data_IF_091510556105
#
_entry.id   IF_091510556105
#
_cell.length_a   1.000
_cell.length_b   1.000
_cell.length_c   1.000
_cell.angle_alpha   90.00
_cell.angle_beta   90.00
_cell.angle_gamma   90.00
#
_symmetry.space_group_name_H-M   'P 1'
#
loop_
_entity.id
_entity.type
_entity.pdbx_description
1 polymer ?
#
# COMPACT_ATOMS: atom_id res chain seq x y z
N UNK A 1 16.32 25.26 -8.03
CA UNK A 1 16.51 23.69 -7.85
C UNK A 1 17.54 23.23 -7.97
N UNK A 2 18.33 22.25 -7.13
CA UNK A 2 19.52 22.13 -7.05
C UNK A 2 19.38 20.88 -7.87
N UNK A 3 20.06 20.92 -8.86
CA UNK A 3 20.40 19.88 -9.91
C UNK A 3 21.77 18.89 -9.32
N UNK A 4 21.33 17.53 -9.53
CA UNK A 4 22.24 16.32 -9.08
C UNK A 4 23.94 16.87 -9.43
N UNK A 5 24.71 16.74 -8.52
CA UNK A 5 26.35 16.56 -8.50
C UNK A 5 26.48 15.29 -8.96
N UNK A 6 26.07 14.34 -8.97
CA UNK A 6 26.55 13.18 -9.83
C UNK A 6 25.41 11.92 -10.37
N UNK A 7 25.29 12.26 -11.50
CA UNK A 7 24.40 11.58 -12.05
C UNK A 7 24.84 9.93 -12.59
N UNK A 8 24.07 9.02 -12.24
CA UNK A 8 24.38 7.61 -12.33
C UNK A 8 23.35 6.73 -13.08
N UNK A 9 23.64 6.72 -14.43
CA UNK A 9 22.10 6.14 -15.20
C UNK A 9 22.59 4.75 -15.29
N UNK A 10 21.55 3.90 -15.35
CA UNK A 10 21.94 2.61 -15.28
C UNK A 10 20.91 1.80 -14.46
N UNK A 11 21.05 0.09 -14.00
CA UNK A 11 20.13 -0.48 -13.56
C UNK A 11 20.34 -0.05 -12.47
N UNK A 12 19.56 -0.18 -11.13
CA UNK A 12 19.31 0.59 -10.12
C UNK A 12 19.87 -0.37 -8.97
N UNK A 13 19.60 -1.67 -9.31
CA UNK A 13 19.87 -3.12 -7.99
C UNK A 13 21.25 -2.86 -8.75
N UNK A 14 21.65 -2.90 -9.69
CA UNK A 14 23.47 -2.59 -10.33
C UNK A 14 24.29 -2.21 -9.30
N UNK A 15 23.66 -0.71 -9.83
CA UNK A 15 24.33 0.88 -9.19
C UNK A 15 24.90 0.53 -7.87
N UNK A 16 23.61 -0.11 -6.70
CA UNK A 16 23.41 -0.37 -5.46
C UNK A 16 24.01 -1.11 -5.07
N UNK A 17 23.90 -2.46 -5.98
CA UNK A 17 25.03 -4.03 -5.47
C UNK A 17 26.82 -3.35 -5.65
N UNK A 18 27.17 -2.21 -6.70
CA UNK A 18 28.72 -1.74 -6.58
C UNK A 18 29.05 -0.76 -5.79
N UNK A 19 28.18 0.22 -5.66
CA UNK A 19 28.00 0.95 -4.41
C UNK A 19 28.45 0.44 -2.58
N UNK A 20 27.65 -0.80 -2.71
CA UNK A 20 28.13 -1.33 -1.73
C UNK A 20 29.28 -2.31 -1.35
N UNK A 21 30.17 -2.77 -2.60
CA UNK A 21 31.19 -3.46 -2.70
C UNK A 21 32.33 -2.20 -2.28
N UNK A 22 32.16 -1.28 -2.69
CA UNK A 22 32.77 0.10 -2.26
C UNK A 22 33.12 0.60 -1.28
N UNK A 23 31.66 1.11 -0.63
CA UNK A 23 31.64 2.12 0.15
C UNK A 23 31.74 1.13 2.02
N UNK A 24 33.02 2.03 2.74
CA UNK A 24 32.92 1.15 3.63
C UNK A 24 31.59 1.61 4.81
N UNK A 25 31.23 0.22 5.95
CA UNK A 25 30.22 1.02 6.95
C UNK A 25 30.77 2.35 7.70
N UNK A 26 29.36 2.72 7.35
CA UNK A 26 29.49 4.55 8.41
C UNK A 26 29.43 4.82 9.63
N UNK A 27 30.13 4.36 10.75
CA UNK A 27 29.54 4.16 11.71
C UNK A 27 29.13 5.46 12.71
N UNK A 28 29.35 6.46 11.58
CA UNK A 28 29.53 8.28 12.22
C UNK A 28 27.78 8.88 12.43
N UNK A 29 27.11 8.08 11.58
CA UNK A 29 25.83 8.55 11.58
C UNK A 29 24.96 8.08 12.73
N UNK A 30 24.38 9.14 13.09
CA UNK A 30 23.35 9.30 14.30
C UNK A 30 22.42 9.34 14.05
N UNK A 31 21.33 8.36 14.26
CA UNK A 31 19.99 8.54 13.49
C UNK A 31 19.08 8.76 14.62
N UNK A 32 19.25 9.09 16.05
CA UNK A 32 18.51 9.23 17.28
C UNK A 32 17.37 10.43 16.88
N UNK A 33 17.68 11.42 16.26
CA UNK A 33 16.93 12.19 15.84
C UNK A 33 15.55 11.56 14.95
N UNK A 34 16.25 10.76 13.77
CA UNK A 34 15.31 10.36 12.49
C UNK A 34 14.58 9.10 13.39
N UNK A 35 14.89 8.57 14.20
CA UNK A 35 14.08 7.66 15.17
C UNK A 35 12.95 8.06 16.00
N UNK A 36 13.39 9.39 16.45
CA UNK A 36 12.31 10.22 16.83
C UNK A 36 11.55 10.73 15.67
N UNK A 37 11.62 11.39 15.48
CA UNK A 37 10.99 11.65 14.16
C UNK A 37 9.59 10.98 14.05
N UNK A 38 9.69 9.39 13.29
CA UNK A 38 9.52 8.19 13.21
C UNK A 38 8.54 7.39 13.81
N UNK A 39 9.52 7.53 15.14
CA UNK A 39 8.41 6.91 16.43
C UNK A 39 7.23 8.27 17.04
N UNK A 40 7.21 9.35 16.76
CA UNK A 40 6.58 10.28 16.82
C UNK A 40 5.29 10.43 15.56
N UNK A 41 6.00 10.35 14.25
CA UNK A 41 4.80 10.21 13.20
C UNK A 41 4.49 8.72 12.94
N UNK A 42 4.68 7.58 13.96
CA UNK A 42 3.90 6.50 13.60
C UNK A 42 3.06 6.87 14.81
N UNK A 43 2.98 7.17 15.97
CA UNK A 43 2.35 7.73 16.80
C UNK A 43 1.09 8.46 16.56
N UNK A 44 1.45 9.49 15.89
CA UNK A 44 0.28 10.28 15.51
C UNK A 44 -0.28 9.88 14.64
N UNK A 45 -0.36 8.51 13.48
CA UNK A 45 -0.12 8.08 12.71
C UNK A 45 -1.63 6.88 13.38
N UNK A 46 -1.18 6.12 14.09
CA UNK A 46 -1.70 5.56 14.92
C UNK A 46 -3.31 6.03 16.06
N UNK A 47 -3.10 7.31 15.87
CA UNK A 47 -3.90 7.81 17.17
C UNK A 47 -5.25 7.65 16.42
N UNK A 48 -6.19 7.43 17.13
CA UNK A 48 -7.76 6.75 17.16
C UNK A 48 -8.18 5.39 16.14
N UNK A 49 -6.93 4.37 16.08
CA UNK A 49 -6.99 3.04 15.35
C UNK A 49 -7.91 2.37 16.36
N UNK A 50 -8.06 2.44 17.37
CA UNK A 50 -9.04 2.00 18.16
C UNK A 50 -10.24 2.26 19.24
N UNK A 51 -10.72 3.83 18.26
CA UNK A 51 -12.00 4.43 18.12
C UNK A 51 -13.00 3.55 17.72
N UNK A 52 -14.07 3.29 18.61
CA UNK A 52 -14.76 2.38 18.36
C UNK A 52 -16.38 3.02 17.69
N UNK A 53 -16.04 4.24 17.52
CA UNK A 53 -17.45 5.16 17.15
C UNK A 53 -17.54 5.21 15.61
N UNK A 54 -18.84 4.59 15.14
CA UNK A 54 -19.39 4.88 13.77
C UNK A 54 -19.83 6.28 13.42
N UNK A 55 -19.57 6.85 12.22
CA UNK A 55 -19.18 6.06 11.04
C UNK A 55 -17.34 5.91 12.09
N UNK A 56 -16.64 4.75 11.05
CA UNK A 56 -15.73 4.70 10.94
C UNK A 56 -13.99 4.87 10.95
N UNK A 57 -13.46 5.59 11.79
CA UNK A 57 -12.32 6.53 11.52
C UNK A 57 -11.96 5.81 10.50
N UNK A 58 -10.95 6.62 9.37
CA UNK A 58 -9.92 6.17 8.73
C UNK A 58 -9.00 4.91 9.52
N UNK A 59 -7.88 6.09 10.32
CA UNK A 59 -7.29 5.17 11.46
C UNK A 59 -7.82 3.56 11.81
N UNK A 60 -8.81 3.60 12.50
CA UNK A 60 -9.28 2.29 12.97
C UNK A 60 -9.77 1.43 11.46
N UNK A 61 -9.97 1.95 10.48
CA UNK A 61 -10.09 0.65 9.25
C UNK A 61 -8.68 0.36 8.41
N UNK A 62 -7.53 1.15 8.53
CA UNK A 62 -6.48 0.84 8.51
C UNK A 62 -5.97 -0.25 9.28
N UNK A 63 -5.69 0.16 10.27
CA UNK A 63 -5.82 -0.93 11.45
C UNK A 63 -6.39 -2.63 11.43
N UNK A 64 -7.38 -2.16 11.27
CA UNK A 64 -8.47 -3.52 11.26
C UNK A 64 -8.10 -4.30 9.90
N UNK A 65 -8.19 -3.49 9.03
CA UNK A 65 -7.49 -4.18 7.50
C UNK A 65 -5.96 -5.11 7.93
N UNK A 66 -5.14 -4.18 8.43
CA UNK A 66 -3.66 -4.72 8.79
C UNK A 66 -3.97 -5.75 9.29
N UNK A 67 -4.73 -5.64 10.29
CA UNK A 67 -5.01 -7.17 11.77
C UNK A 67 -5.69 -8.01 10.53
N UNK A 68 -6.77 -8.02 10.17
CA UNK A 68 -6.97 -9.09 8.89
C UNK A 68 -6.25 -9.88 7.84
N UNK A 69 -5.12 -9.16 7.46
CA UNK A 69 -4.19 -9.86 6.62
C UNK A 69 -3.10 -10.32 7.07
N UNK A 70 -2.89 -11.60 6.15
CA UNK A 70 -1.48 -11.72 6.93
C UNK A 70 -0.09 -11.07 6.52
N UNK A 71 1.23 -11.29 6.51
CA UNK A 71 2.12 -10.17 6.80
C UNK A 71 2.47 -10.73 5.21
N UNK A 72 2.10 -11.34 4.43
CA UNK A 72 2.41 -11.57 2.98
C UNK A 72 0.95 -11.50 2.21
N UNK A 73 0.21 -10.62 2.58
CA UNK A 73 -0.88 -10.30 2.17
C UNK A 73 -1.05 -9.42 1.22
N UNK A 74 -1.55 -9.30 0.23
CA UNK A 74 -1.69 -8.03 -0.53
C UNK A 74 -2.74 -7.19 -0.98
N UNK A 75 -3.19 -5.72 -0.57
CA UNK A 75 -4.03 -4.95 -0.81
C UNK A 75 -3.33 -4.68 -1.77
N UNK A 76 -4.80 -4.46 -2.76
CA UNK A 76 -4.90 -3.26 -3.71
C UNK A 76 -5.82 -1.91 -3.64
N UNK A 77 -5.13 -1.13 -3.26
CA UNK A 77 -5.96 0.37 -3.49
C UNK A 77 -6.34 1.12 -4.64
N UNK A 78 -8.15 1.34 -4.71
CA UNK A 78 -8.31 2.24 -5.91
C UNK A 78 -8.22 3.62 -4.91
N UNK A 79 -8.58 4.21 -5.98
CA UNK A 79 -8.14 5.90 -5.72
C UNK A 79 -9.34 6.54 -5.53
N UNK A 80 -9.06 7.54 -4.59
CA UNK A 80 -10.14 7.69 -3.38
C UNK A 80 -9.02 8.56 -2.18
N UNK A 81 -10.23 9.53 -1.31
CA UNK A 81 -9.85 10.28 -0.07
C UNK A 81 -9.34 8.73 0.58
N UNK A 82 -9.62 7.36 1.21
CA UNK A 82 -9.28 6.68 2.02
C UNK A 82 -8.07 5.99 1.49
N UNK A 83 -7.29 6.17 0.33
CA UNK A 83 -5.98 6.07 -0.25
C UNK A 83 -4.82 6.65 0.37
N UNK A 84 -5.18 7.84 1.00
CA UNK A 84 -4.02 8.91 1.74
C UNK A 84 -3.84 7.92 2.61
N UNK A 85 -4.94 7.77 3.70
CA UNK A 85 -4.82 6.94 5.14
C UNK A 85 -4.47 5.37 4.96
N UNK A 86 -4.47 4.52 3.63
CA UNK A 86 -4.03 3.61 3.45
C UNK A 86 -2.08 3.42 3.44
N UNK A 87 -1.88 4.66 2.11
CA UNK A 87 -0.54 4.81 1.84
C UNK A 87 0.42 5.56 2.78
N UNK A 88 -0.49 6.35 3.71
CA UNK A 88 0.13 6.43 4.91
C UNK A 88 0.31 6.06 6.48
N UNK A 89 -0.44 4.73 6.45
CA UNK A 89 -0.80 4.04 8.06
C UNK A 89 -0.23 2.75 7.58
N UNK A 90 -0.50 2.13 6.59
CA UNK A 90 -0.93 0.91 6.00
C UNK A 90 0.85 -0.04 6.48
N UNK A 91 1.15 -0.69 7.28
CA UNK A 91 2.34 -1.73 7.05
C UNK A 91 2.50 -2.61 6.38
N UNK A 92 3.40 -2.31 5.71
CA UNK A 92 3.86 -3.63 4.31
C UNK A 92 4.93 -4.34 5.15
N UNK A 93 4.54 -5.51 5.10
CA UNK A 93 5.96 -6.54 5.46
C UNK A 93 6.83 -6.59 4.55
N UNK A 94 6.29 -7.37 3.45
CA UNK A 94 6.84 -7.76 1.87
C UNK A 94 6.96 -6.48 0.93
N UNK A 95 7.97 -6.78 0.27
CA UNK A 95 8.14 -6.23 -0.78
C UNK A 95 6.60 -5.80 -1.69
N UNK A 96 5.79 -5.19 -2.57
CA UNK A 96 4.76 -5.68 -3.49
C UNK A 96 4.23 -5.82 -3.15
N UNK A 97 3.73 -5.82 -1.69
CA UNK A 97 2.13 -5.90 -0.59
C UNK A 97 0.92 -5.16 -1.02
N UNK A 98 1.49 -3.77 -1.27
CA UNK A 98 0.29 -2.83 -1.83
C UNK A 98 0.40 -2.08 -2.87
N UNK A 99 -0.43 -2.45 -3.56
CA UNK A 99 -0.65 -2.18 -5.26
C UNK A 99 -1.47 -0.79 -5.24
N UNK A 100 -0.93 0.14 -5.71
CA UNK A 100 -1.26 1.91 -5.47
C UNK A 100 -0.96 2.69 -6.79
N UNK A 101 -1.91 3.54 -7.63
CA UNK A 101 -1.37 3.76 -8.77
C UNK A 101 -1.61 5.02 -8.24
N UNK A 102 -0.25 5.83 -8.83
CA UNK A 102 -0.05 6.94 -8.40
C UNK A 102 0.33 8.08 -9.16
N UNK A 103 0.50 7.21 -10.60
CA UNK A 103 1.19 8.42 -11.78
C UNK A 103 0.10 8.95 -12.65
N UNK A 104 -1.25 8.50 -12.59
CA UNK A 104 -2.36 8.81 -13.05
C UNK A 104 -3.90 8.73 -12.08
N UNK A 105 -3.29 8.43 -11.43
CA UNK A 105 -4.60 8.06 -10.33
C UNK A 105 -5.69 7.72 -10.60
N UNK A 106 -6.13 6.66 -11.43
CA UNK A 106 -6.68 6.01 -11.97
C UNK A 106 -8.10 5.71 -11.24
N UNK A 107 -9.12 5.93 -11.07
CA UNK A 107 -10.64 5.40 -10.64
C UNK A 107 -11.48 4.01 -11.18
N UNK A 108 -11.16 2.94 -10.60
CA UNK A 108 -11.74 1.95 -11.18
C UNK A 108 -10.52 0.89 -11.18
N UNK A 109 -9.54 1.36 -10.86
CA UNK A 109 -8.16 0.66 -10.82
C UNK A 109 -7.61 -0.78 -10.12
N UNK A 110 -8.59 -0.69 -8.65
CA UNK A 110 -8.32 -1.66 -6.97
C UNK A 110 -9.03 -2.89 -7.63
N UNK A 111 -10.37 -3.15 -7.75
CA UNK A 111 -10.62 -4.49 -8.66
C UNK A 111 -10.09 -5.41 -9.67
N UNK A 112 -9.67 -4.72 -10.52
CA UNK A 112 -8.90 -5.16 -11.97
C UNK A 112 -7.07 -5.54 -11.30
N UNK A 113 -6.75 -4.69 -10.41
CA UNK A 113 -5.37 -4.89 -9.39
C UNK A 113 -5.24 -6.15 -8.92
N UNK A 114 -6.22 -6.17 -7.90
CA UNK A 114 -6.52 -7.12 -7.15
C UNK A 114 -6.86 -8.79 -7.92
N UNK A 115 -7.83 -8.74 -9.24
CA UNK A 115 -7.91 -10.08 -9.75
C UNK A 115 -6.31 -10.28 -10.27
N UNK A 116 -5.61 -9.08 -11.14
CA UNK A 116 -3.79 -9.77 -11.36
C UNK A 116 -3.56 -10.09 -10.46
N UNK A 117 -3.08 -9.71 -9.29
CA UNK A 117 -2.68 -10.32 -8.28
C UNK A 117 -2.87 -11.06 -7.67
N UNK A 118 -4.34 -11.75 -7.54
CA UNK A 118 -4.63 -13.41 -7.68
C UNK A 118 -4.12 -14.41 -8.80
N UNK A 119 -4.22 -13.67 -10.04
CA UNK A 119 -3.30 -14.67 -11.17
C UNK A 119 -1.80 -14.66 -11.18
N UNK A 120 -1.15 -13.76 -10.66
CA UNK A 120 0.33 -13.85 -9.79
C UNK A 120 0.42 -14.94 -8.81
N UNK A 121 -0.17 -14.59 -7.73
CA UNK A 121 -0.05 -15.08 -6.42
C UNK A 121 -1.30 -15.80 -5.72
N UNK A 122 -1.69 -17.06 -6.42
CA UNK A 122 -2.75 -17.73 -6.18
C UNK A 122 -2.69 -17.97 -4.48
N UNK A 123 -1.58 -18.16 -3.93
CA UNK A 123 -1.79 -18.29 -2.62
C UNK A 123 -1.87 -17.44 -2.03
N UNK A 124 -1.73 -16.03 -2.13
CA UNK A 124 -1.85 -15.05 -1.02
C UNK A 124 -3.43 -14.57 -0.68
N UNK A 125 -3.02 -14.11 -0.03
CA UNK A 125 -4.41 -13.80 0.83
C UNK A 125 -4.64 -12.31 -0.33
N UNK A 126 -5.60 -11.67 -1.03
CA UNK A 126 -5.83 -10.90 -1.67
C UNK A 126 -7.22 -10.05 -1.54
N UNK A 127 -7.16 -8.57 -1.26
CA UNK A 127 -8.19 -7.68 -0.65
C UNK A 127 -7.75 -6.67 -1.63
N UNK A 128 -9.31 -6.24 -2.89
CA UNK A 128 -9.25 -4.76 -3.47
C UNK A 128 -9.59 -3.90 -2.10
N UNK A 129 -9.35 -3.09 -2.04
CA UNK A 129 -9.79 -1.79 -1.94
C UNK A 129 -10.34 -0.50 -2.20
N UNK A 130 -11.95 -0.47 -2.41
CA UNK A 130 -11.98 0.61 -3.26
C UNK A 130 -13.43 1.50 -2.45
N UNK A 131 -13.49 2.57 -3.25
CA UNK A 131 -14.93 3.32 -2.74
C UNK A 131 -15.96 3.29 -3.78
N UNK A 132 -17.21 3.55 -3.77
CA UNK A 132 -18.27 3.30 -4.25
C UNK A 132 -18.00 3.65 -5.58
N UNK A 133 -17.81 4.90 -6.03
CA UNK A 133 -17.41 5.08 -7.27
C UNK A 133 -16.70 4.68 -7.88
N UNK A 134 -15.47 4.34 -7.68
CA UNK A 134 -14.10 3.42 -8.08
C UNK A 134 -14.35 2.36 -8.62
N UNK A 135 -15.54 1.51 -7.09
CA UNK A 135 -15.85 -0.11 -7.56
C UNK A 135 -16.97 -0.33 -8.66
N UNK A 136 -17.88 0.83 -8.52
CA UNK A 136 -19.15 0.73 -10.41
C UNK A 136 -17.97 0.83 -11.09
N UNK A 137 -17.47 1.81 -11.28
CA UNK A 137 -16.70 1.59 -12.71
C UNK A 137 -15.99 0.19 -13.43
N UNK A 138 -15.75 -0.54 -12.47
CA UNK A 138 -15.38 -1.81 -13.23
C UNK A 138 -15.67 -2.95 -12.30
N UNK A 139 -16.98 -3.22 -11.86
CA UNK A 139 -18.00 -3.79 -11.42
C UNK A 139 -18.46 -4.50 -11.83
N UNK A 140 -18.33 -5.14 -13.15
CA UNK A 140 -18.52 -6.23 -14.33
C UNK A 140 -17.33 -7.12 -14.31
N UNK A 141 -16.38 -6.68 -13.68
CA UNK A 141 -15.22 -7.67 -13.47
C UNK A 141 -15.73 -8.92 -12.27
N UNK A 142 -16.57 -9.10 -11.51
CA UNK A 142 -16.71 -9.17 -10.65
C UNK A 142 -17.65 -10.83 -11.75
N UNK A 143 -18.51 -10.61 -12.59
CA UNK A 143 -18.31 -11.96 -13.58
C UNK A 143 -16.95 -12.63 -13.40
N UNK A 144 -15.76 -11.84 -13.90
CA UNK A 144 -14.65 -12.39 -14.50
C UNK A 144 -14.49 -13.29 -13.28
N UNK A 145 -14.23 -12.71 -12.13
CA UNK A 145 -13.81 -12.82 -10.77
C UNK A 145 -14.58 -14.58 -10.77
N UNK A 146 -15.54 -14.37 -10.50
CA UNK A 146 -16.44 -15.55 -10.52
C UNK A 146 -16.19 -16.82 -11.18
N UNK A 147 -16.51 -16.53 -12.66
CA UNK A 147 -16.11 -17.56 -13.84
C UNK A 147 -14.70 -17.99 -13.39
N UNK A 148 -13.69 -17.31 -13.44
CA UNK A 148 -12.49 -17.78 -12.99
C UNK A 148 -11.80 -18.49 -11.56
N UNK A 149 -13.16 -18.54 -10.70
CA UNK A 149 -13.01 -18.93 -9.65
C UNK A 149 -11.71 -18.07 -7.87
N UNK A 150 -12.11 -16.98 -8.25
CA UNK A 150 -10.78 -16.31 -7.47
C UNK A 150 -11.57 -16.51 -6.26
N UNK A 151 -10.40 -17.00 -5.20
CA UNK A 151 -10.32 -16.55 -3.75
C UNK A 151 -10.06 -14.80 -3.53
N UNK A 152 -11.12 -13.89 -3.52
CA UNK A 152 -10.29 -12.43 -3.26
C UNK A 152 -11.30 -11.61 -2.57
N UNK A 153 -10.77 -10.65 -1.86
CA UNK A 153 -12.09 -10.07 -0.86
C UNK A 153 -12.19 -8.25 -1.60
N UNK A 154 -13.35 -8.22 -1.39
CA UNK A 154 -13.50 -6.19 -2.22
C UNK A 154 -14.45 -5.80 -0.74
N UNK A 155 -13.27 -4.89 -0.77
CA UNK A 155 -14.00 -3.78 0.60
C UNK A 155 -14.09 -3.15 -0.12
N UNK A 156 -15.24 -2.40 -0.11
CA UNK A 156 -16.45 -1.12 -0.80
C UNK A 156 -16.57 -0.08 0.66
N UNK A 157 -15.77 1.22 0.76
CA UNK A 157 -16.09 2.11 1.25
C UNK A 157 -17.02 3.17 0.93
N UNK A 158 -18.04 3.65 1.81
CA UNK A 158 -19.28 4.94 1.47
C UNK A 158 -18.93 5.44 2.75
N UNK A 159 -19.04 6.71 2.20
CA UNK A 159 -18.86 8.26 2.74
C UNK A 159 -20.50 8.76 2.50
N UNK A 160 -21.30 8.46 3.11
CA UNK A 160 -22.62 9.12 2.95
C UNK A 160 -22.73 10.39 4.13
#
# INVERSE_FOLDING_TARGET
MGGAAIEVVGDIANAIWQMKQTIAPQPHWDFTRIDAIRRAGDAHCAEGADDARFPVYPQRLVAEVRNAMPSDGIIALDNGVYKIWFARNYKAHVPNSVLLDNALATMGAGLPSAMAARLVHPERKIMAICGDGGFMMNSQELETAVRLKMNLTVLILRDD
#
